data_IF_092664424700
#
_entry.id   IF_092664424700
#
_cell.length_a   1.000
_cell.length_b   1.000
_cell.length_c   1.000
_cell.angle_alpha   90.00
_cell.angle_beta   90.00
_cell.angle_gamma   90.00
#
_symmetry.space_group_name_H-M   'P 1'
#
loop_
_entity.id
_entity.type
_entity.pdbx_description
1 polymer ?
#
# COMPACT_ATOMS: atom_id res chain seq x y z
N UNK A 1 -27.36 11.23 -53.19
CA UNK A 1 -26.14 10.90 -52.51
C UNK A 1 -26.62 11.59 -50.96
N UNK A 2 -26.68 10.40 -50.30
CA UNK A 2 -26.94 10.57 -48.33
C UNK A 2 -25.68 10.99 -47.87
N UNK A 3 -25.85 12.28 -47.47
CA UNK A 3 -24.58 12.90 -46.31
C UNK A 3 -24.65 12.67 -45.03
N UNK A 4 -23.22 12.59 -44.56
CA UNK A 4 -23.29 12.12 -43.29
C UNK A 4 -23.51 13.40 -41.96
N UNK A 5 -24.62 13.67 -41.06
CA UNK A 5 -24.97 14.73 -39.84
C UNK A 5 -23.46 15.06 -39.87
N UNK A 6 -23.30 16.53 -39.52
CA UNK A 6 -21.77 17.06 -38.68
C UNK A 6 -21.24 16.18 -37.13
N UNK A 7 -22.26 16.05 -36.71
CA UNK A 7 -22.04 15.20 -35.36
C UNK A 7 -21.64 13.64 -35.25
N UNK A 8 -22.10 13.18 -36.42
CA UNK A 8 -21.35 11.70 -36.59
C UNK A 8 -20.11 11.79 -37.41
N UNK A 9 -19.33 13.23 -38.13
CA UNK A 9 -18.31 13.30 -38.83
C UNK A 9 -17.33 14.29 -37.48
N UNK A 10 -17.52 14.21 -36.88
CA UNK A 10 -17.20 15.22 -35.44
C UNK A 10 -16.69 13.66 -34.54
N UNK A 11 -18.19 12.80 -34.50
CA UNK A 11 -17.31 11.71 -33.19
C UNK A 11 -16.88 10.98 -33.72
N UNK A 12 -16.60 10.67 -35.39
CA UNK A 12 -15.33 9.98 -36.31
C UNK A 12 -13.95 10.88 -35.80
N UNK A 13 -14.10 12.04 -35.56
CA UNK A 13 -12.67 12.60 -35.16
C UNK A 13 -12.30 12.64 -34.48
N UNK A 14 -12.96 12.30 -33.32
CA UNK A 14 -13.09 12.61 -32.06
C UNK A 14 -12.76 10.76 -31.50
N UNK A 15 -12.88 10.15 -32.00
CA UNK A 15 -12.37 8.47 -32.49
C UNK A 15 -13.52 8.34 -30.95
N UNK A 16 -14.83 8.25 -30.93
CA UNK A 16 -15.82 7.59 -30.24
C UNK A 16 -16.45 6.92 -31.04
N UNK A 17 -16.52 6.52 -32.02
CA UNK A 17 -17.24 5.87 -33.03
C UNK A 17 -16.09 4.38 -32.91
N UNK A 18 -17.08 3.07 -33.32
CA UNK A 18 -16.19 2.09 -33.43
C UNK A 18 -15.52 1.77 -34.70
N UNK A 19 -14.21 1.71 -34.70
CA UNK A 19 -13.48 1.00 -36.11
C UNK A 19 -14.26 0.99 -37.20
N UNK A 20 -15.52 0.03 -37.38
CA UNK A 20 -16.25 -0.29 -38.72
C UNK A 20 -16.81 0.90 -39.24
N UNK A 21 -17.23 1.88 -38.18
CA UNK A 21 -18.17 2.87 -38.26
C UNK A 21 -17.21 4.16 -39.09
N UNK A 22 -16.25 4.22 -38.01
CA UNK A 22 -14.94 4.99 -38.69
C UNK A 22 -14.34 4.98 -39.86
N UNK A 23 -14.49 4.48 -40.91
CA UNK A 23 -13.90 2.98 -41.84
C UNK A 23 -15.04 3.49 -43.03
N UNK A 24 -15.86 3.09 -42.58
CA UNK A 24 -17.38 3.65 -43.53
C UNK A 24 -17.48 4.81 -44.23
N UNK A 25 -17.38 5.68 -42.74
CA UNK A 25 -17.60 7.52 -43.07
C UNK A 25 -16.30 8.37 -43.96
N UNK A 26 -14.67 7.50 -43.25
CA UNK A 26 -13.72 8.02 -44.66
C UNK A 26 -13.86 7.19 -46.28
N UNK A 27 -14.39 6.28 -46.42
CA UNK A 27 -14.24 5.56 -47.86
C UNK A 27 -15.84 6.62 -48.36
N UNK A 28 -16.80 7.16 -47.35
CA UNK A 28 -17.59 8.07 -48.36
C UNK A 28 -16.87 9.20 -48.43
N UNK A 29 -16.06 10.11 -47.34
CA UNK A 29 -15.54 11.23 -47.53
C UNK A 29 -14.50 11.44 -48.38
N UNK A 30 -13.99 9.79 -49.48
CA UNK A 30 -13.00 9.47 -50.24
C UNK A 30 -13.80 10.39 -51.72
N UNK A 31 -15.46 9.65 -51.73
CA UNK A 31 -16.01 10.17 -52.69
C UNK A 31 -16.99 11.05 -52.95
N UNK A 32 -17.54 11.66 -51.87
CA UNK A 32 -18.18 12.69 -51.51
C UNK A 32 -17.27 13.86 -50.96
N UNK A 33 -16.85 14.96 -51.93
CA UNK A 33 -16.36 16.32 -51.58
C UNK A 33 -17.08 16.95 -50.77
N UNK A 34 -18.07 17.41 -50.72
CA UNK A 34 -18.93 18.01 -49.08
C UNK A 34 -18.94 17.23 -48.38
N UNK A 35 -18.52 15.92 -47.97
CA UNK A 35 -18.20 15.47 -46.67
C UNK A 35 -16.84 15.39 -46.13
N UNK A 36 -15.92 15.41 -47.29
CA UNK A 36 -14.33 15.49 -47.19
C UNK A 36 -14.14 16.60 -46.67
N UNK A 37 -14.88 17.96 -47.21
CA UNK A 37 -14.55 19.26 -46.95
C UNK A 37 -15.54 19.94 -45.52
N UNK A 38 -16.46 19.23 -45.16
CA UNK A 38 -16.87 19.53 -43.80
C UNK A 38 -15.96 18.44 -42.47
N UNK A 39 -15.34 17.28 -42.95
CA UNK A 39 -14.29 16.40 -42.16
C UNK A 39 -13.34 17.18 -42.38
N UNK A 40 -12.49 17.90 -42.92
CA UNK A 40 -11.36 18.66 -42.97
C UNK A 40 -11.71 19.95 -41.96
N UNK A 41 -12.65 20.49 -42.07
CA UNK A 41 -12.70 21.50 -41.21
C UNK A 41 -12.94 21.26 -40.00
N UNK A 42 -13.93 20.18 -39.44
CA UNK A 42 -14.06 19.71 -38.19
C UNK A 42 -12.38 19.68 -37.81
N UNK A 43 -11.48 18.83 -38.36
CA UNK A 43 -10.24 18.04 -38.08
C UNK A 43 -9.21 19.59 -37.78
N UNK A 44 -9.52 20.62 -38.57
CA UNK A 44 -8.84 22.02 -38.45
C UNK A 44 -9.32 22.54 -37.41
N UNK A 45 -10.72 22.56 -36.62
CA UNK A 45 -11.19 22.78 -35.96
C UNK A 45 -10.54 22.81 -34.35
N UNK A 46 -11.13 21.02 -34.51
CA UNK A 46 -10.52 20.12 -33.17
C UNK A 46 -8.76 20.04 -33.27
N UNK A 47 -8.40 20.28 -34.17
CA UNK A 47 -6.51 20.31 -34.02
C UNK A 47 -6.33 21.93 -33.84
N UNK A 48 -6.98 23.23 -33.38
CA UNK A 48 -7.31 24.23 -33.28
C UNK A 48 -7.09 24.29 -31.79
N UNK A 49 -8.36 23.48 -31.27
CA UNK A 49 -8.68 22.94 -29.90
C UNK A 49 -7.81 22.25 -29.10
N UNK A 50 -7.27 20.97 -29.61
CA UNK A 50 -6.06 20.32 -29.39
C UNK A 50 -4.94 21.33 -29.14
N UNK A 51 -4.93 22.13 -29.87
CA UNK A 51 -3.48 23.15 -29.62
C UNK A 51 -3.45 23.97 -28.10
N UNK A 52 -4.89 23.97 -27.82
CA UNK A 52 -5.07 24.22 -26.02
C UNK A 52 -5.14 23.09 -25.50
N UNK A 53 -4.61 22.45 -25.27
CA UNK A 53 -4.03 20.96 -24.56
C UNK A 53 -4.99 21.56 -23.23
N UNK A 54 -6.20 21.33 -23.24
CA UNK A 54 -6.55 21.52 -21.58
C UNK A 54 -6.07 20.64 -20.83
N UNK A 55 -5.18 21.01 -19.59
CA UNK A 55 -4.74 20.12 -18.85
C UNK A 55 -6.05 19.41 -17.98
N UNK A 56 -6.92 18.40 -18.56
CA UNK A 56 -7.93 17.72 -17.69
C UNK A 56 -7.09 16.85 -16.55
N UNK A 57 -7.25 17.38 -15.47
CA UNK A 57 -6.69 16.65 -14.54
C UNK A 57 -7.93 15.22 -14.39
N UNK A 58 -7.98 14.63 -15.43
CA UNK A 58 -8.70 13.38 -15.20
C UNK A 58 -8.09 12.91 -14.10
N UNK A 59 -9.08 12.29 -13.33
CA UNK A 59 -8.73 11.41 -11.40
C UNK A 59 -8.34 10.38 -12.46
N UNK A 60 -6.90 9.65 -12.21
CA UNK A 60 -5.71 9.00 -12.91
C UNK A 60 -6.54 7.60 -12.11
N UNK A 61 -7.68 6.65 -12.80
CA UNK A 61 -7.35 5.84 -12.05
C UNK A 61 -6.72 4.46 -12.29
N UNK A 62 -6.27 4.07 -11.12
CA UNK A 62 -5.06 3.47 -11.65
C UNK A 62 -5.05 2.10 -12.82
N UNK A 63 -4.59 2.02 -13.81
CA UNK A 63 -5.14 0.91 -14.58
C UNK A 63 -5.10 -0.22 -14.42
N UNK A 64 -6.04 -1.14 -14.43
CA UNK A 64 -6.74 -2.59 -14.02
C UNK A 64 -5.30 -3.49 -13.73
N UNK A 65 -4.27 -3.32 -14.28
CA UNK A 65 -2.74 -4.09 -13.84
C UNK A 65 -2.33 -3.64 -12.80
N UNK A 66 -2.44 -2.38 -12.01
CA UNK A 66 -1.58 -1.98 -10.67
C UNK A 66 -2.42 -2.66 -9.44
N UNK A 67 -3.26 -2.36 -9.86
CA UNK A 67 -4.49 -2.80 -8.55
C UNK A 67 -4.29 -4.29 -8.56
N UNK A 68 -4.56 -5.19 -9.43
CA UNK A 68 -4.20 -6.96 -9.61
C UNK A 68 -3.07 -7.25 -8.16
N UNK A 69 -1.85 -6.14 -9.09
CA UNK A 69 0.00 -6.68 -8.72
C UNK A 69 -0.38 -5.96 -7.13
N UNK A 70 -1.05 -4.91 -6.59
CA UNK A 70 -0.98 -4.39 -4.92
C UNK A 70 -1.49 -5.62 -3.99
N UNK A 71 -2.88 -5.86 -4.83
CA UNK A 71 -3.76 -7.26 -4.00
C UNK A 71 -2.94 -8.65 -3.91
N UNK A 72 -2.15 -8.70 -4.74
CA UNK A 72 -1.37 -9.64 -4.85
C UNK A 72 -0.52 -9.62 -3.58
N UNK A 73 0.45 -8.74 -3.97
CA UNK A 73 1.34 -8.45 -2.65
C UNK A 73 0.80 -8.40 -1.37
N UNK A 74 -0.36 -7.80 -1.03
CA UNK A 74 -0.81 -7.81 0.09
C UNK A 74 -1.49 -9.24 0.53
N UNK A 75 -1.84 -9.65 -0.47
CA UNK A 75 -2.35 -11.13 0.39
C UNK A 75 -1.42 -12.11 0.58
N UNK A 76 -0.23 -12.34 -0.09
CA UNK A 76 1.25 -12.66 -0.03
C UNK A 76 2.04 -12.01 1.71
N UNK A 77 1.67 -11.02 1.92
CA UNK A 77 2.09 -10.39 3.32
C UNK A 77 1.40 -11.02 4.68
N UNK A 78 -0.17 -11.29 3.87
CA UNK A 78 -0.97 -11.79 4.60
C UNK A 78 -1.00 -13.26 5.14
N UNK A 79 -1.13 -14.14 3.92
CA UNK A 79 -0.59 -15.48 4.14
C UNK A 79 0.45 -15.38 4.71
N UNK A 80 2.08 -15.17 5.21
CA UNK A 80 2.80 -15.04 5.62
C UNK A 80 2.65 -15.11 6.82
N UNK A 81 2.17 -14.13 7.16
CA UNK A 81 2.03 -13.03 8.75
C UNK A 81 0.96 -14.87 9.63
N UNK A 82 0.19 -14.66 8.48
CA UNK A 82 -1.16 -16.52 9.06
C UNK A 82 -0.52 -17.71 9.59
N UNK A 83 0.75 -17.76 8.68
CA UNK A 83 1.52 -19.22 8.85
C UNK A 83 2.37 -18.30 10.22
N UNK A 84 3.24 -17.19 10.27
CA UNK A 84 4.23 -17.56 11.14
C UNK A 84 3.07 -17.35 12.43
N UNK A 85 1.98 -16.66 12.44
CA UNK A 85 1.13 -16.73 13.71
C UNK A 85 0.93 -18.16 14.32
N UNK A 86 0.10 -18.76 13.05
CA UNK A 86 -0.36 -20.39 13.80
C UNK A 86 1.21 -21.36 13.77
N UNK A 87 2.04 -21.05 13.43
CA UNK A 87 3.28 -22.21 13.47
C UNK A 87 3.92 -21.41 15.16
N UNK A 88 3.46 -20.17 15.11
CA UNK A 88 4.02 -19.44 16.84
C UNK A 88 2.92 -20.20 17.65
N UNK A 89 1.66 -19.85 17.64
CA UNK A 89 0.84 -21.10 18.35
C UNK A 89 0.60 -22.08 18.59
N UNK A 90 1.13 -22.91 17.60
CA UNK A 90 1.37 -24.49 17.81
C UNK A 90 2.55 -24.58 18.20
N UNK A 91 3.34 -24.18 18.41
CA UNK A 91 5.13 -24.28 18.74
C UNK A 91 4.56 -23.65 20.76
N UNK A 92 3.90 -22.71 20.98
CA UNK A 92 3.70 -21.99 22.11
C UNK A 92 2.86 -23.23 23.08
N UNK A 93 2.41 -24.07 22.13
CA UNK A 93 1.64 -25.38 23.05
C UNK A 93 2.43 -26.57 23.03
N UNK A 94 2.97 -26.51 22.51
CA UNK A 94 3.88 -28.03 23.01
C UNK A 94 5.22 -27.81 23.94
N UNK A 95 5.48 -26.43 23.98
CA UNK A 95 7.09 -25.87 25.08
C UNK A 95 6.60 -25.89 26.13
N UNK A 96 6.67 -26.94 27.14
CA UNK A 96 6.41 -26.42 28.83
C UNK A 96 7.49 -25.75 28.65
N UNK A 97 7.19 -24.54 29.84
CA UNK A 97 7.79 -23.52 30.43
C UNK A 97 8.69 -24.15 31.31
N UNK A 98 10.63 -23.65 31.09
CA UNK A 98 11.26 -24.03 32.07
C UNK A 98 10.74 -23.56 33.43
N UNK A 99 10.78 -24.39 34.41
CA UNK A 99 10.77 -24.52 35.95
C UNK A 99 11.95 -22.64 36.24
N UNK A 100 11.59 -21.81 36.30
CA UNK A 100 12.63 -20.93 36.86
C UNK A 100 12.64 -20.91 38.39
N UNK A 101 13.89 -21.70 38.72
CA UNK A 101 14.41 -21.94 40.02
C UNK A 101 14.89 -20.64 40.34
N UNK A 102 14.07 -19.65 40.91
CA UNK A 102 14.33 -18.83 41.91
C UNK A 102 15.55 -19.66 43.50
N UNK A 103 16.28 -19.80 42.97
CA UNK A 103 17.34 -19.37 44.12
C UNK A 103 17.96 -18.62 45.54
N UNK A 104 17.14 -18.25 46.43
CA UNK A 104 17.10 -17.01 47.20
C UNK A 104 19.16 -16.93 47.61
N UNK A 105 19.51 -16.15 47.07
CA UNK A 105 21.05 -16.00 47.42
C UNK A 105 20.54 -14.71 48.38
N UNK A 106 20.85 -15.24 49.87
CA UNK A 106 21.25 -14.38 50.61
C UNK A 106 22.54 -14.37 50.62
N UNK A 107 23.13 -12.89 50.99
CA UNK A 107 24.25 -12.09 50.63
C UNK A 107 24.56 -12.02 52.08
N UNK A 108 25.34 -12.70 52.69
CA UNK A 108 25.46 -12.17 54.06
C UNK A 108 26.92 -11.25 53.92
N UNK A 109 26.26 -9.68 54.53
CA UNK A 109 27.66 -8.87 54.63
C UNK A 109 28.52 -9.07 55.77
N UNK A 110 29.53 -9.42 55.50
CA UNK A 110 30.59 -9.46 56.43
C UNK A 110 30.59 -7.94 56.09
N UNK A 111 30.90 -7.10 57.29
CA UNK A 111 31.54 -5.94 57.48
C UNK A 111 32.66 -5.52 57.12
N UNK A 112 33.37 -4.82 56.70
CA UNK A 112 34.86 -5.05 56.50
C UNK A 112 35.40 -4.37 58.54
N UNK A 113 36.67 -5.50 59.14
CA UNK A 113 36.59 -5.20 60.08
C UNK A 113 36.86 -3.57 60.66
N UNK A 114 37.27 -2.81 59.63
CA UNK A 114 37.56 -0.97 60.25
C UNK A 114 36.00 -0.48 59.75
N UNK A 115 35.32 -1.14 59.26
CA UNK A 115 33.35 -0.49 59.41
C UNK A 115 33.06 0.01 60.50
N UNK A 116 32.42 0.88 60.83
CA UNK A 116 31.74 1.40 61.98
C UNK A 116 30.88 0.82 62.07
N UNK A 117 30.33 -0.24 61.08
CA UNK A 117 29.10 -1.30 61.20
C UNK A 117 29.60 -2.74 62.10
N UNK A 118 30.79 -3.07 62.27
CA UNK A 118 30.75 -3.93 62.50
C UNK A 118 30.87 -3.41 64.69
N UNK A 119 31.01 -2.35 64.98
CA UNK A 119 30.95 -2.03 66.13
C UNK A 119 29.42 -1.95 66.56
N UNK A 120 28.71 -1.25 65.59
CA UNK A 120 27.35 -1.63 65.80
C UNK A 120 26.82 -2.91 66.35
N UNK A 121 27.05 -4.10 65.07
CA UNK A 121 27.16 -5.27 65.42
C UNK A 121 27.50 -6.05 67.24
N UNK A 122 28.07 -5.65 67.46
CA UNK A 122 29.20 -5.83 68.86
C UNK A 122 28.12 -5.38 69.94
N UNK A 123 27.72 -3.85 70.14
CA UNK A 123 26.90 -3.71 71.12
C UNK A 123 25.87 -3.90 71.16
N UNK A 124 24.86 -4.53 69.82
CA UNK A 124 23.59 -5.07 70.10
C UNK A 124 23.24 -6.38 70.51
N UNK A 125 24.65 -7.02 70.64
CA UNK A 125 25.33 -8.09 71.02
C UNK A 125 25.89 -8.42 72.17
N UNK A 126 26.17 -7.55 72.68
CA UNK A 126 26.00 -7.06 74.32
C UNK A 126 25.27 -6.62 75.24
N UNK A 127 24.17 -6.15 74.67
CA UNK A 127 22.83 -5.89 75.55
C UNK A 127 22.16 -7.31 75.10
N UNK A 128 22.22 -8.19 75.10
CA UNK A 128 21.68 -9.32 75.32
C UNK A 128 22.29 -10.32 76.13
N UNK A 129 22.46 -9.79 77.34
CA UNK A 129 23.32 -11.09 78.55
C UNK A 129 22.91 -10.35 79.81
N UNK A 130 21.74 -10.57 80.59
CA UNK A 130 21.78 -11.33 81.80
C UNK A 130 20.40 -11.83 82.11
N UNK A 131 20.34 -12.60 82.75
CA UNK A 131 19.21 -13.49 83.12
C UNK A 131 18.12 -13.46 83.01
#
# INVERSE_FOLDING_TARGET
MIHYEDDRLLASVLGLLSEDESTEIIEHALVCESCRARLNNIKSEVAVLGGIAPQADLPVFPKRRTRVFAYSAILKIAALLMVGFLGGLATSRIMSPLPINVVPAYANPTPPPDSLAFFAVSDATALKSTP
#
